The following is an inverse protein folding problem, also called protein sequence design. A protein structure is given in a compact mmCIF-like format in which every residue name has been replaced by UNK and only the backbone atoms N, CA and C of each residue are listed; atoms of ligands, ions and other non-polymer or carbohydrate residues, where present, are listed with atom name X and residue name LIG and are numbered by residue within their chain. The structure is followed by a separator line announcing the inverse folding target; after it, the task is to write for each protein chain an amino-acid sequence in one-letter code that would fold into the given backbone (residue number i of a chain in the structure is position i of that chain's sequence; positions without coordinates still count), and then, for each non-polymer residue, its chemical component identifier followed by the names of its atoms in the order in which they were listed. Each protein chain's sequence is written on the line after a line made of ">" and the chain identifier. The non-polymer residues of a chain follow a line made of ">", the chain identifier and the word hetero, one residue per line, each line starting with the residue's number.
data_IF_377076731824
#
_entry.id   IF_377076731824
#
_cell.length_a   1.000
_cell.length_b   1.000
_cell.length_c   1.000
_cell.angle_alpha   90.00
_cell.angle_beta   90.00
_cell.angle_gamma   90.00
#
_symmetry.space_group_name_H-M   'P 1'
#
loop_
_entity.id
_entity.type
_entity.pdbx_description
1 polymer ?
#
# COMPACT_ATOMS: atom_id res chain seq x y z
N UNK A 1 5.24 -22.52 17.61
CA UNK A 1 5.46 -21.44 18.04
C UNK A 1 6.37 -20.89 16.26
N UNK A 2 6.73 -21.00 15.24
CA UNK A 2 7.12 -20.98 13.92
C UNK A 2 5.73 -20.75 13.13
N UNK A 3 4.93 -21.71 13.15
CA UNK A 3 3.53 -21.35 11.71
C UNK A 3 2.80 -20.30 12.12
N UNK A 4 2.47 -19.88 13.31
CA UNK A 4 1.74 -18.60 13.81
C UNK A 4 2.41 -17.45 13.27
N UNK A 5 4.12 -17.05 13.37
CA UNK A 5 4.52 -16.70 12.99
C UNK A 5 4.31 -15.95 11.65
N UNK A 6 4.46 -17.34 11.18
CA UNK A 6 4.63 -17.27 9.51
C UNK A 6 3.49 -16.75 8.99
N UNK A 7 2.63 -17.15 9.56
CA UNK A 7 1.15 -16.57 9.11
C UNK A 7 1.08 -15.03 8.89
N UNK A 8 1.73 -14.60 10.75
CA UNK A 8 1.47 -13.36 11.36
C UNK A 8 2.06 -12.40 9.49
N UNK A 9 3.60 -12.80 9.36
CA UNK A 9 4.26 -11.76 8.47
C UNK A 9 3.97 -12.37 7.07
N UNK A 10 3.30 -13.00 6.61
CA UNK A 10 2.46 -13.29 5.73
C UNK A 10 1.67 -11.99 5.52
N UNK A 11 0.43 -12.63 6.55
CA UNK A 11 -0.65 -11.44 6.45
C UNK A 11 0.19 -9.99 6.34
N UNK A 12 1.47 -9.54 6.84
CA UNK A 12 1.81 -8.09 7.20
C UNK A 12 2.49 -8.12 5.75
N UNK A 13 2.89 -9.11 5.10
CA UNK A 13 3.41 -8.48 3.41
C UNK A 13 2.16 -8.82 2.61
N UNK A 14 1.01 -9.57 2.49
CA UNK A 14 -0.05 -9.00 1.94
C UNK A 14 -0.82 -7.74 2.53
N UNK A 15 -0.88 -7.30 3.39
CA UNK A 15 -1.01 -5.80 3.78
C UNK A 15 -0.76 -4.98 2.67
N UNK A 16 1.05 -4.82 2.87
CA UNK A 16 2.01 -4.20 2.45
C UNK A 16 1.91 -4.05 0.55
N UNK A 17 1.51 -4.96 0.16
CA UNK A 17 0.99 -5.65 -1.45
C UNK A 17 0.00 -4.79 -1.70
N UNK A 18 -1.04 -5.12 -0.88
CA UNK A 18 -2.28 -4.13 -1.29
C UNK A 18 -2.11 -2.73 -1.18
N UNK A 19 -1.65 -2.34 0.13
CA UNK A 19 -1.65 -0.69 -0.25
C UNK A 19 -0.66 -0.24 -0.75
N UNK A 20 0.43 -1.02 -1.88
CA UNK A 20 1.68 -0.80 -3.32
C UNK A 20 0.73 -0.88 -4.47
N UNK A 21 -0.35 -1.59 -4.33
CA UNK A 21 -1.35 -1.45 -5.29
C UNK A 21 -2.34 -0.56 -5.34
N UNK A 22 -2.79 0.00 -4.40
CA UNK A 22 -3.70 1.29 -4.20
C UNK A 22 -2.81 2.69 -4.31
N UNK A 23 -1.49 2.81 -3.62
CA UNK A 23 -0.86 3.77 -3.88
C UNK A 23 -0.04 4.50 -5.70
N UNK A 24 0.30 2.92 -6.31
CA UNK A 24 0.94 3.03 -7.39
C UNK A 24 0.17 3.02 -8.43
N UNK A 25 -0.99 1.96 -8.52
CA UNK A 25 -1.71 2.12 -9.43
C UNK A 25 -3.06 2.73 -9.65
N UNK A 26 -3.31 2.25 -8.07
CA UNK A 26 -5.10 2.84 -8.10
C UNK A 26 -5.45 3.70 -7.41
N UNK A 27 -4.43 5.02 -6.92
CA UNK A 27 -4.58 5.97 -6.78
C UNK A 27 -5.75 6.95 -6.31
N UNK A 28 -6.10 7.83 -7.73
CA UNK A 28 -6.72 8.03 -8.29
C UNK A 28 -8.45 7.62 -8.20
N UNK A 29 -8.38 6.23 -8.28
CA UNK A 29 -9.85 5.56 -8.63
C UNK A 29 -9.98 4.87 -6.72
N UNK A 30 -9.17 3.92 -6.61
CA UNK A 30 -9.38 2.90 -5.49
C UNK A 30 -8.60 3.92 -4.13
N UNK A 31 -8.01 4.60 -4.90
CA UNK A 31 -7.68 5.08 -3.42
C UNK A 31 -8.47 6.24 -2.81
N UNK A 32 -9.14 7.07 -3.75
CA UNK A 32 -10.36 8.28 -3.19
C UNK A 32 -11.46 7.27 -2.66
N UNK A 33 -11.67 5.94 -2.80
CA UNK A 33 -12.57 5.26 -1.89
C UNK A 33 -12.36 4.71 -0.55
N UNK A 34 -10.67 4.29 -0.38
CA UNK A 34 -9.96 4.26 0.53
C UNK A 34 -9.70 5.47 1.10
N UNK A 35 -8.97 7.10 1.36
CA UNK A 35 -8.70 7.21 1.46
C UNK A 35 -9.66 9.09 1.66
N UNK A 36 -11.02 8.77 2.55
CA UNK A 36 -12.21 9.13 2.65
C UNK A 36 -11.78 10.79 2.73
N UNK A 37 -11.05 10.90 3.56
CA UNK A 37 -10.56 11.68 4.88
C UNK A 37 -9.56 12.97 4.13
N UNK A 38 -9.01 12.11 2.92
CA UNK A 38 -7.99 12.95 1.86
C UNK A 38 -8.62 13.85 0.97
N UNK A 39 -8.71 15.59 0.69
CA UNK A 39 -8.78 16.39 -0.12
C UNK A 39 -8.94 15.98 -1.50
N UNK A 40 -10.30 15.66 -2.26
CA UNK A 40 -10.61 15.34 -3.49
C UNK A 40 -9.83 15.50 -4.56
N UNK A 41 -9.34 17.15 -4.43
CA UNK A 41 -8.40 17.45 -5.27
C UNK A 41 -6.97 17.13 -5.52
N UNK A 42 -6.42 16.73 -4.05
CA UNK A 42 -5.21 16.85 -4.41
C UNK A 42 -4.77 14.86 -4.91
N UNK A 43 -5.54 14.28 -5.24
CA UNK A 43 -5.22 13.17 -5.39
C UNK A 43 -4.52 12.64 -6.79
N UNK A 44 -4.88 13.64 -8.07
CA UNK A 44 -3.94 14.21 -8.95
C UNK A 44 -2.66 14.59 -8.83
N UNK A 45 -2.21 15.84 -8.44
CA UNK A 45 -1.18 16.47 -8.29
C UNK A 45 0.07 15.42 -7.23
N UNK A 46 -0.75 14.39 -6.20
CA UNK A 46 -0.11 13.70 -5.30
C UNK A 46 0.00 12.28 -6.07
N UNK A 47 -0.09 12.15 -7.34
CA UNK A 47 0.18 10.37 -7.84
C UNK A 47 1.73 10.01 -8.20
N UNK A 48 2.81 10.71 -7.76
CA UNK A 48 4.13 10.82 -7.89
C UNK A 48 4.17 10.39 -6.48
N UNK A 49 3.85 10.97 -5.49
CA UNK A 49 4.21 10.78 -3.96
C UNK A 49 3.89 9.70 -3.84
N UNK A 50 2.17 9.38 -4.08
CA UNK A 50 1.58 7.89 -3.84
C UNK A 50 2.55 6.96 -4.33
N UNK A 51 2.84 7.36 -5.53
CA UNK A 51 3.67 5.60 -6.39
C UNK A 51 5.09 5.85 -5.49
N UNK A 52 5.62 6.89 -4.95
CA UNK A 52 6.73 6.91 -3.58
C UNK A 52 6.62 5.78 -2.55
N UNK A 53 5.27 6.06 -1.56
CA UNK A 53 4.83 5.63 -0.71
C UNK A 53 4.77 4.43 -1.10
N UNK A 54 4.09 3.73 -2.24
CA UNK A 54 3.60 2.47 -2.70
C UNK A 54 5.16 1.45 -2.92
N UNK A 55 5.65 2.23 -3.78
CA UNK A 55 7.60 1.81 -4.03
C UNK A 55 7.72 1.26 -2.03
N UNK A 56 7.66 2.14 -1.42
CA UNK A 56 8.67 1.88 0.26
C UNK A 56 7.67 0.36 0.22
N UNK A 57 6.02 0.76 0.46
CA UNK A 57 5.39 -0.36 0.83
C UNK A 57 5.67 -2.00 0.13
N UNK A 58 6.55 -1.51 -1.21
CA UNK A 58 7.25 -2.92 -2.20
C UNK A 58 8.17 -3.71 -1.73
N UNK A 59 9.61 -2.20 -1.32
CA UNK A 59 10.51 -3.20 -0.72
C UNK A 59 9.83 -3.70 0.93
N UNK A 60 9.26 -2.76 1.64
CA UNK A 60 8.75 -3.68 2.79
C UNK A 60 8.35 -4.81 2.89
N UNK A 61 7.52 -5.40 1.82
CA UNK A 61 7.02 -6.83 1.83
C UNK A 61 8.15 -7.92 1.19
N UNK A 62 8.87 -7.16 0.10
CA UNK A 62 9.91 -7.83 -0.71
C UNK A 62 10.73 -8.54 0.61
N UNK A 63 11.26 -7.43 1.83
CA UNK A 63 11.82 -8.16 2.83
C UNK A 63 11.00 -9.08 3.72
N UNK A 64 10.10 -9.00 3.48
CA UNK A 64 9.54 -10.19 4.70
C UNK A 64 9.24 -11.36 4.00
N UNK A 65 9.35 -11.73 3.04
CA UNK A 65 8.78 -12.60 1.95
C UNK A 65 10.48 -13.43 1.46
#
# INVERSE_FOLDING_TARGET
>A
MHIVAAILVALVAAEHLYILWIEMFAWTTAGRKTFRNFPAHLFEPTKGLAANQGLYNGFLSAGLI
#
